data_IF_879278332401
#
_entry.id   IF_879278332401
#
_cell.length_a   1.000
_cell.length_b   1.000
_cell.length_c   1.000
_cell.angle_alpha   90.00
_cell.angle_beta   90.00
_cell.angle_gamma   90.00
#
_symmetry.space_group_name_H-M   'P 1'
#
loop_
_entity.id
_entity.type
_entity.pdbx_description
1 polymer ?
#
# COMPACT_ATOMS: atom_id res chain seq x y z
N UNK A 1 7.94 -0.50 8.74
CA UNK A 1 6.84 -1.09 8.06
C UNK A 1 7.67 -1.87 7.12
N UNK A 2 8.70 -2.12 6.07
CA UNK A 2 9.09 -2.73 5.32
C UNK A 2 9.46 -4.53 5.81
N UNK A 3 9.73 -4.53 6.77
CA UNK A 3 10.13 -5.76 7.35
C UNK A 3 9.18 -6.79 8.17
N UNK A 4 8.15 -5.71 8.25
CA UNK A 4 6.80 -6.28 9.19
C UNK A 4 5.55 -6.62 8.27
N UNK A 5 5.95 -6.01 7.14
CA UNK A 5 4.49 -6.54 6.01
C UNK A 5 5.16 -7.85 5.40
N UNK A 6 6.63 -7.94 5.57
CA UNK A 6 7.39 -9.42 4.91
C UNK A 6 6.77 -10.53 5.50
N UNK A 7 7.43 -9.99 7.39
CA UNK A 7 6.33 -11.29 8.10
C UNK A 7 5.27 -11.44 8.30
N UNK A 8 3.98 -10.46 7.72
CA UNK A 8 2.68 -11.04 7.85
C UNK A 8 2.18 -12.51 6.29
N UNK A 9 3.22 -12.46 5.49
CA UNK A 9 3.63 -13.20 4.39
C UNK A 9 4.75 -13.51 4.20
N UNK A 10 4.90 -15.15 4.61
CA UNK A 10 6.33 -15.78 4.32
C UNK A 10 6.22 -15.87 2.87
N UNK A 11 8.14 -15.66 2.88
CA UNK A 11 8.43 -16.03 1.49
C UNK A 11 7.61 -14.25 0.43
N UNK A 12 7.09 -13.43 0.90
CA UNK A 12 6.64 -12.47 0.00
C UNK A 12 7.86 -11.40 -0.28
N UNK A 13 8.25 -10.50 -0.97
CA UNK A 13 8.86 -9.38 -1.33
C UNK A 13 8.78 -7.73 -0.80
N UNK A 14 9.01 -7.42 -0.36
CA UNK A 14 8.08 -5.98 0.00
C UNK A 14 8.20 -5.06 -1.53
N UNK A 15 6.81 -4.06 -1.52
CA UNK A 15 7.09 -3.36 -2.46
C UNK A 15 6.61 -2.57 -1.92
N UNK A 16 6.90 -0.86 -1.89
CA UNK A 16 6.06 0.16 -1.21
C UNK A 16 5.86 1.42 -2.18
N UNK A 17 4.56 1.90 -1.99
CA UNK A 17 4.28 3.29 -2.77
C UNK A 17 4.99 4.59 -2.05
N UNK A 18 4.50 5.79 -2.63
CA UNK A 18 5.41 7.03 -1.76
C UNK A 18 4.50 8.20 -2.33
N UNK A 19 3.30 8.64 -1.36
CA UNK A 19 2.11 9.08 -1.96
C UNK A 19 2.36 10.38 -1.48
N UNK A 20 2.77 11.87 -1.87
CA UNK A 20 2.60 13.45 -1.02
C UNK A 20 1.56 14.10 -2.22
N UNK A 21 0.78 14.73 -0.85
CA UNK A 21 -0.26 15.39 -1.39
C UNK A 21 -0.63 16.55 -0.20
N UNK A 22 -0.85 17.91 -0.64
CA UNK A 22 -1.53 18.73 0.44
C UNK A 22 -2.42 18.43 1.43
N UNK A 23 -1.61 18.65 2.53
CA UNK A 23 -2.25 17.72 4.28
C UNK A 23 -3.61 18.34 4.09
N UNK A 24 -4.27 18.92 3.60
CA UNK A 24 -6.02 18.79 3.41
C UNK A 24 -6.12 18.18 2.51
N UNK A 25 -5.94 17.50 1.64
CA UNK A 25 -6.19 16.16 0.86
C UNK A 25 -5.64 14.62 1.32
N UNK A 26 -5.23 14.85 2.35
CA UNK A 26 -4.89 13.57 3.02
C UNK A 26 -5.43 12.28 3.45
N UNK A 27 -6.48 12.63 4.45
CA UNK A 27 -7.62 12.07 4.80
C UNK A 27 -8.27 11.54 3.33
N UNK A 28 -8.83 12.43 2.84
CA UNK A 28 -9.29 12.08 1.45
C UNK A 28 -8.74 10.64 0.53
N UNK A 29 -7.50 10.83 0.56
CA UNK A 29 -7.20 10.09 -0.46
C UNK A 29 -6.55 8.75 0.52
N UNK A 30 -6.50 8.68 1.94
CA UNK A 30 -6.38 7.61 2.76
C UNK A 30 -7.11 6.75 2.48
N UNK A 31 -8.74 7.68 2.92
CA UNK A 31 -9.65 6.55 2.59
C UNK A 31 -9.87 5.77 1.33
N UNK A 32 -9.97 6.55 -0.04
CA UNK A 32 -10.06 6.36 -0.86
C UNK A 32 -8.79 5.39 -1.29
N UNK A 33 -7.80 4.78 -1.28
CA UNK A 33 -7.03 4.15 -0.77
C UNK A 33 -7.06 2.86 -0.27
N UNK A 34 -7.45 3.31 0.90
CA UNK A 34 -8.20 1.97 2.25
C UNK A 34 -9.17 1.37 1.05
N UNK A 35 -9.93 2.43 0.90
CA UNK A 35 -11.04 1.06 -0.16
C UNK A 35 -10.62 0.58 -1.65
N UNK A 36 -9.82 1.05 -1.88
CA UNK A 36 -9.31 0.14 -3.34
C UNK A 36 -8.53 -1.09 -2.76
N UNK A 37 -7.74 -0.66 -1.65
CA UNK A 37 -6.87 -1.90 -0.84
C UNK A 37 -7.87 -3.10 -0.71
N UNK A 38 -9.30 -2.75 -0.31
CA UNK A 38 -9.96 -3.47 0.65
C UNK A 38 -10.98 -4.04 -0.63
N UNK A 39 -11.48 -3.43 -1.58
CA UNK A 39 -12.01 -4.14 -3.02
C UNK A 39 -11.20 -5.21 -3.78
N UNK A 40 -9.86 -4.61 -3.74
CA UNK A 40 -8.61 -5.82 -4.67
C UNK A 40 -8.63 -6.91 -3.83
N UNK A 41 -9.09 -6.99 -2.73
CA UNK A 41 -9.25 -8.29 -1.58
C UNK A 41 -7.33 -8.49 -1.48
N UNK A 42 -6.44 -7.15 -1.41
CA UNK A 42 -4.95 -7.61 -1.10
C UNK A 42 -4.72 -6.97 0.09
N UNK A 43 -3.75 -7.40 0.97
CA UNK A 43 -2.81 -6.48 2.10
C UNK A 43 -2.28 -5.60 1.78
N UNK A 44 -2.17 -4.62 2.31
CA UNK A 44 -1.57 -2.97 1.83
C UNK A 44 -1.60 -2.14 3.05
N UNK A 45 -0.89 -2.48 4.10
CA UNK A 45 -0.63 -1.58 5.44
C UNK A 45 -0.13 -0.41 5.05
N UNK A 46 -1.32 0.78 5.48
CA UNK A 46 -0.56 2.32 4.78
C UNK A 46 -0.28 2.57 6.46
N UNK A 47 0.98 3.68 6.11
CA UNK A 47 1.76 4.24 7.34
C UNK A 47 1.96 5.76 6.14
N UNK A 48 1.83 6.64 7.36
CA UNK A 48 2.17 7.98 7.36
C UNK A 48 2.90 9.09 7.95
N UNK A 49 4.04 10.16 7.11
CA UNK A 49 3.79 11.23 8.03
C UNK A 49 2.96 12.17 7.85
N UNK A 50 1.95 12.04 8.51
CA UNK A 50 0.83 12.94 8.28
C UNK A 50 1.16 14.82 8.58
N UNK A 51 2.24 14.68 9.24
CA UNK A 51 2.74 16.14 9.49
C UNK A 51 3.19 16.72 8.06
N UNK A 52 3.49 16.35 7.23
CA UNK A 52 3.71 16.77 5.88
C UNK A 52 2.95 16.52 4.22
N UNK A 53 2.08 15.62 4.97
CA UNK A 53 0.91 15.09 4.04
C UNK A 53 1.27 13.71 3.10
N UNK A 54 2.43 13.00 3.51
CA UNK A 54 3.02 11.94 3.43
C UNK A 54 2.28 10.76 3.43
N UNK A 55 2.35 9.89 2.78
CA UNK A 55 1.60 8.54 3.46
C UNK A 55 2.12 6.88 2.23
N UNK A 56 2.59 6.41 2.70
CA UNK A 56 3.01 4.63 2.19
C UNK A 56 1.98 3.61 2.27
N UNK A 57 1.73 2.61 1.13
CA UNK A 57 1.50 1.88 1.18
C UNK A 57 2.46 0.48 1.03
N UNK A 58 2.25 -0.36 1.90
CA UNK A 58 3.32 -1.26 1.70
C UNK A 58 2.80 -3.07 1.52
N UNK A 59 3.03 -3.29 0.29
CA UNK A 59 2.07 -4.71 -0.45
C UNK A 59 3.48 -5.75 -0.31
N UNK A 60 2.75 -6.59 0.46
CA UNK A 60 4.03 -8.13 0.80
C UNK A 60 3.41 -8.96 -1.28
N UNK A 61 4.56 -8.47 -1.91
CA UNK A 61 4.97 -9.60 -3.09
C UNK A 61 5.32 -11.40 -3.34
N UNK A 62 4.49 -12.02 -3.71
CA UNK A 62 4.43 -13.23 -4.19
C UNK A 62 4.99 -13.06 -5.58
N UNK A 63 6.17 -13.70 -6.35
CA UNK A 63 6.52 -13.54 -7.52
C UNK A 63 5.54 -14.01 -8.62
N UNK A 64 5.39 -15.41 -7.99
CA UNK A 64 4.75 -16.55 -8.53
C UNK A 64 2.88 -16.06 -9.10
N UNK A 65 2.47 -15.19 -7.86
CA UNK A 65 1.06 -14.86 -8.01
C UNK A 65 1.08 -13.94 -9.00
N UNK A 66 1.13 -13.77 -9.83
CA UNK A 66 1.05 -12.09 -11.25
C UNK A 66 -0.60 -11.64 -10.95
N UNK A 67 -1.57 -12.56 -10.30
CA UNK A 67 -2.80 -11.86 -10.48
C UNK A 67 -3.25 -10.83 -9.23
N UNK A 68 -2.73 -10.87 -8.15
CA UNK A 68 -1.99 -10.19 -6.72
C UNK A 68 -1.06 -8.89 -6.85
N UNK A 69 -0.38 -9.44 -8.06
CA UNK A 69 1.06 -8.66 -8.33
C UNK A 69 -0.11 -7.42 -8.99
N UNK A 70 -0.75 -8.11 -9.96
CA UNK A 70 -1.30 -6.43 -11.28
C UNK A 70 -2.01 -5.91 -10.02
N UNK A 71 -2.96 -6.45 -9.52
CA UNK A 71 -3.93 -5.65 -8.19
C UNK A 71 -3.42 -4.94 -7.07
N UNK A 72 -2.13 -5.09 -6.98
CA UNK A 72 -1.32 -4.47 -5.85
C UNK A 72 -0.53 -2.73 -6.89
N UNK A 73 -0.01 -3.49 -8.19
CA UNK A 73 0.78 -2.62 -8.80
C UNK A 73 -0.74 -1.21 -9.32
N UNK A 74 -1.42 -1.85 -9.66
CA UNK A 74 -3.05 -1.08 -9.82
C UNK A 74 -3.38 0.12 -9.26
N UNK A 75 -3.18 -0.48 -7.81
CA UNK A 75 -3.45 0.81 -6.79
C UNK A 75 -2.30 1.28 -6.69
N UNK A 76 -1.21 1.02 -6.81
CA UNK A 76 0.14 1.48 -6.82
C UNK A 76 0.35 3.10 -7.60
N UNK A 77 -0.60 3.38 -8.79
CA UNK A 77 -1.06 3.93 -9.78
C UNK A 77 -1.01 5.07 -9.38
#
# INVERSE_FOLDING_TARGET
>A
MLWAVTALVPGSKPYSTDVCVPISKLPDIIVKTKEMITKAKVRGPIVGHVGDGNFHVFFPIIREDKETFKKMTDIAK
#
